data_IF_100820125837
#
_entry.id   IF_100820125837
#
_cell.length_a   1.000
_cell.length_b   1.000
_cell.length_c   1.000
_cell.angle_alpha   90.00
_cell.angle_beta   90.00
_cell.angle_gamma   90.00
#
_symmetry.space_group_name_H-M   'P 1'
#
loop_
_entity.id
_entity.type
_entity.pdbx_description
1 polymer ?
#
# COMPACT_ATOMS: atom_id res chain seq x y z
N UNK A 1 13.71 -10.27 -3.68
CA UNK A 1 14.30 -9.40 -3.69
C UNK A 1 15.83 -9.04 -3.83
N UNK A 2 16.71 -7.83 -4.69
CA UNK A 2 18.23 -7.89 -4.39
C UNK A 2 18.44 -7.17 -3.05
N UNK A 3 19.55 -6.80 -2.55
CA UNK A 3 20.35 -6.09 -1.42
C UNK A 3 19.96 -4.27 -2.02
N UNK A 4 19.73 -4.37 -3.10
CA UNK A 4 19.17 -2.89 -3.19
C UNK A 4 17.71 -2.73 -3.32
N UNK A 5 16.87 -3.31 -3.02
CA UNK A 5 15.62 -3.72 -2.62
C UNK A 5 15.16 -3.64 -0.98
N UNK A 6 16.27 -4.61 -0.31
CA UNK A 6 16.19 -5.15 0.88
C UNK A 6 16.41 -3.98 1.44
N UNK A 7 17.83 -3.48 1.24
CA UNK A 7 18.38 -2.21 2.20
C UNK A 7 17.38 -0.97 2.30
N UNK A 8 16.15 -0.43 1.72
CA UNK A 8 15.59 0.77 2.18
C UNK A 8 14.61 0.14 3.04
N UNK A 9 14.14 -1.00 2.79
CA UNK A 9 12.91 -1.15 3.82
C UNK A 9 13.48 -2.18 4.95
N UNK A 10 14.81 -2.53 5.06
CA UNK A 10 15.07 -2.73 6.25
C UNK A 10 15.59 -1.23 7.41
N UNK A 11 16.34 -0.05 6.36
CA UNK A 11 16.50 0.79 7.19
C UNK A 11 15.11 1.65 7.47
N UNK A 12 14.14 1.36 7.52
CA UNK A 12 12.84 1.83 7.76
C UNK A 12 12.33 1.27 9.05
N UNK A 13 12.47 -0.43 8.88
CA UNK A 13 11.99 -1.21 9.67
C UNK A 13 12.80 -0.82 11.09
N UNK A 14 14.13 -0.79 10.82
CA UNK A 14 14.94 -0.43 12.03
C UNK A 14 14.99 0.90 12.75
N UNK A 15 14.67 2.30 12.10
CA UNK A 15 14.50 3.26 12.79
C UNK A 15 12.93 3.29 13.32
N UNK A 16 12.01 2.88 12.69
CA UNK A 16 10.63 2.66 13.30
C UNK A 16 10.41 2.52 14.55
N UNK A 17 9.30 3.41 14.80
CA UNK A 17 9.19 3.05 16.65
C UNK A 17 8.81 2.14 17.19
N UNK A 18 8.82 1.45 17.97
CA UNK A 18 8.56 0.45 18.43
C UNK A 18 7.16 0.62 19.75
N UNK A 19 6.25 -0.39 19.23
CA UNK A 19 5.69 -1.35 18.47
C UNK A 19 5.48 -0.71 17.31
N UNK A 20 6.61 -1.31 16.10
CA UNK A 20 6.26 -1.18 14.69
C UNK A 20 4.72 -1.99 13.87
N UNK A 21 3.90 -0.84 13.29
CA UNK A 21 3.06 -1.96 12.68
C UNK A 21 3.60 -1.95 11.20
N UNK A 22 4.29 -3.00 10.89
CA UNK A 22 4.00 -3.74 9.26
C UNK A 22 3.17 -4.34 8.66
N UNK A 23 2.50 -3.63 7.77
CA UNK A 23 1.69 -4.92 6.67
C UNK A 23 2.19 -5.22 5.54
N UNK A 24 2.36 -6.70 4.91
CA UNK A 24 2.94 -6.85 4.02
C UNK A 24 1.74 -7.76 2.98
N UNK A 25 1.57 -7.05 1.51
CA UNK A 25 1.01 -7.81 1.09
C UNK A 25 1.94 -9.07 0.22
N UNK A 26 1.77 -10.23 -0.27
CA UNK A 26 2.27 -11.68 -0.63
C UNK A 26 3.28 -11.91 0.27
N UNK A 27 3.31 -12.97 0.49
CA UNK A 27 4.50 -13.88 0.73
C UNK A 27 5.75 -14.44 -0.06
N UNK A 28 6.40 -13.99 0.42
CA UNK A 28 7.70 -14.12 -0.22
C UNK A 28 9.17 -15.05 0.28
N UNK A 29 10.22 -15.66 -0.23
CA UNK A 29 11.41 -15.82 0.15
C UNK A 29 11.91 -15.27 1.45
N UNK A 30 11.34 -13.92 1.69
CA UNK A 30 12.03 -12.99 2.33
C UNK A 30 11.35 -12.57 3.81
N UNK A 31 9.83 -13.52 3.80
CA UNK A 31 8.84 -13.51 4.67
C UNK A 31 9.43 -13.37 6.18
N UNK A 32 10.47 -14.24 6.11
CA UNK A 32 10.87 -14.51 7.64
C UNK A 32 11.74 -13.69 8.17
N UNK A 33 12.34 -12.97 6.75
CA UNK A 33 13.67 -11.51 6.99
C UNK A 33 12.35 -10.40 7.87
N UNK A 34 11.64 -10.21 7.17
CA UNK A 34 10.27 -9.04 7.53
C UNK A 34 10.19 -8.98 9.10
N UNK A 35 9.51 -10.34 9.41
CA UNK A 35 8.99 -10.83 10.80
C UNK A 35 10.55 -10.58 11.97
N UNK A 36 11.47 -11.17 11.22
CA UNK A 36 12.71 -11.18 12.31
C UNK A 36 13.41 -9.72 12.49
N UNK A 37 12.85 -8.31 11.11
CA UNK A 37 13.46 -7.16 11.51
C UNK A 37 12.81 -6.45 12.16
N UNK A 38 11.65 -7.08 12.44
CA UNK A 38 9.95 -6.37 13.14
C UNK A 38 9.74 -7.13 14.42
N UNK A 39 10.71 -7.69 14.92
CA UNK A 39 10.86 -8.97 16.24
C UNK A 39 10.03 -8.15 17.32
N UNK A 40 10.34 -6.99 17.57
CA UNK A 40 9.35 -6.16 18.63
C UNK A 40 8.20 -5.27 18.15
N UNK A 41 7.48 -5.69 16.81
CA UNK A 41 6.58 -4.81 16.36
C UNK A 41 5.20 -5.79 16.46
N UNK A 42 4.12 -5.80 15.06
CA UNK A 42 3.45 -5.90 14.31
C UNK A 42 3.88 -6.53 13.30
N UNK A 43 3.77 -7.90 12.81
CA UNK A 43 3.50 -7.73 11.08
C UNK A 43 2.79 -8.83 10.89
N UNK A 44 1.76 -8.67 9.68
CA UNK A 44 0.77 -9.21 9.26
C UNK A 44 1.13 -9.30 7.50
N UNK A 45 0.86 -10.10 6.70
CA UNK A 45 1.07 -10.73 5.92
C UNK A 45 -0.39 -11.21 4.76
N UNK A 46 -0.37 -10.56 3.61
CA UNK A 46 -1.86 -10.94 2.99
C UNK A 46 -1.38 -11.76 1.85
N UNK A 47 -1.98 -12.90 1.48
CA UNK A 47 -1.70 -13.68 0.42
C UNK A 47 -2.74 -13.67 -0.51
N UNK A 48 -2.47 -14.14 -1.60
CA UNK A 48 -3.49 -14.29 -3.08
C UNK A 48 -3.75 -15.48 -2.96
N UNK A 49 -2.71 -16.91 -2.29
CA UNK A 49 -3.10 -18.53 -2.95
C UNK A 49 -3.64 -19.45 -1.20
N UNK A 50 -4.64 -19.03 -0.75
CA UNK A 50 -5.57 -19.39 0.78
C UNK A 50 -4.49 -20.70 0.90
N UNK A 51 -4.52 -21.83 -0.04
CA UNK A 51 -3.61 -22.89 0.76
C UNK A 51 -2.22 -22.57 0.85
N UNK A 52 -1.49 -21.82 0.35
CA UNK A 52 -0.17 -21.41 0.48
C UNK A 52 0.17 -20.68 1.53
N UNK A 53 -1.27 -19.83 2.18
CA UNK A 53 -1.28 -18.96 3.44
C UNK A 53 -1.48 -20.07 4.38
N UNK A 54 -2.17 -21.12 4.34
CA UNK A 54 -2.87 -21.72 5.48
C UNK A 54 -1.58 -22.99 5.70
N UNK A 55 -0.79 -23.31 4.53
CA UNK A 55 0.42 -24.16 4.70
C UNK A 55 1.41 -23.36 5.34
N UNK A 56 1.75 -22.02 5.37
CA UNK A 56 2.86 -21.45 6.05
C UNK A 56 2.58 -20.92 6.91
N UNK A 57 0.91 -20.75 7.36
CA UNK A 57 0.58 -20.76 9.06
C UNK A 57 1.37 -21.86 9.86
N UNK A 58 0.77 -22.67 9.15
CA UNK A 58 1.19 -24.31 9.32
C UNK A 58 2.51 -24.50 9.73
N UNK A 59 3.37 -24.46 9.01
CA UNK A 59 4.88 -24.42 9.35
C UNK A 59 5.88 -23.42 10.36
N UNK A 60 4.94 -22.02 9.85
CA UNK A 60 5.77 -21.41 10.98
C UNK A 60 4.25 -20.44 11.51
N UNK A 61 3.60 -20.73 12.95
CA UNK A 61 2.55 -20.52 13.43
C UNK A 61 2.90 -19.34 14.48
N UNK A 62 4.02 -18.64 14.30
CA UNK A 62 4.14 -17.12 14.68
C UNK A 62 4.30 -15.98 13.92
N UNK A 63 3.72 -16.51 12.16
CA UNK A 63 3.43 -15.54 11.20
C UNK A 63 1.75 -15.05 11.26
N UNK A 64 1.44 -14.00 11.11
CA UNK A 64 0.04 -13.84 11.47
C UNK A 64 0.19 -13.46 9.75
N UNK A 65 -0.80 -14.47 8.95
CA UNK A 65 -1.00 -14.59 7.32
C UNK A 65 -2.52 -14.52 7.45
N UNK A 66 -2.90 -14.57 6.40
CA UNK A 66 -4.60 -14.23 5.85
C UNK A 66 -4.06 -14.32 4.17
N UNK A 67 -5.43 -15.07 3.75
CA UNK A 67 -5.78 -14.85 2.58
C UNK A 67 -6.86 -13.84 2.16
N UNK A 68 -6.61 -13.84 0.67
CA UNK A 68 -7.36 -12.63 0.19
C UNK A 68 -8.32 -12.94 -0.84
N UNK A 69 -8.97 -12.95 -1.94
CA UNK A 69 -9.34 -12.63 -3.41
C UNK A 69 -9.19 -11.77 -3.86
N UNK A 70 -8.15 -11.58 -4.76
CA UNK A 70 -8.10 -10.29 -5.12
C UNK A 70 -9.26 -10.37 -7.03
N UNK A 71 -9.82 -9.59 -7.36
CA UNK A 71 -11.11 -9.55 -8.41
C UNK A 71 -10.82 -8.35 -9.36
N UNK A 72 -9.36 -8.17 -9.65
CA UNK A 72 -9.56 -7.36 -10.52
C UNK A 72 -8.84 -7.70 -11.97
N UNK A 73 -8.37 -7.30 -12.68
CA UNK A 73 -6.99 -8.04 -13.90
C UNK A 73 -6.26 -6.70 -14.00
N UNK A 74 -5.00 -7.17 -14.69
CA UNK A 74 -4.07 -5.98 -14.91
C UNK A 74 -4.20 -5.40 -16.37
N UNK A 75 -5.18 -6.09 -17.02
CA UNK A 75 -5.35 -5.43 -18.47
C UNK A 75 -6.74 -4.23 -18.20
N UNK A 76 -6.81 -4.41 -17.05
CA UNK A 76 -8.39 -3.57 -17.02
C UNK A 76 -8.02 -2.36 -15.89
N UNK A 77 -6.41 -2.05 -15.96
CA UNK A 77 -5.84 -0.95 -15.01
C UNK A 77 -5.81 0.45 -15.63
N UNK A 78 -6.15 0.87 -16.86
CA UNK A 78 -6.71 2.36 -17.01
C UNK A 78 -8.41 2.15 -16.52
N UNK A 79 -9.32 1.55 -17.24
CA UNK A 79 -10.56 1.62 -16.68
C UNK A 79 -10.89 1.79 -15.46
N UNK A 80 -10.21 0.76 -14.37
CA UNK A 80 -10.37 0.91 -13.14
C UNK A 80 -10.03 1.59 -12.55
N UNK A 81 -8.86 2.94 -12.98
CA UNK A 81 -7.87 4.02 -12.61
C UNK A 81 -9.27 5.29 -12.65
N UNK A 82 -9.80 5.09 -14.15
CA UNK A 82 -11.12 6.29 -14.95
C UNK A 82 -12.20 5.96 -13.70
N UNK A 83 -12.47 4.92 -13.37
CA UNK A 83 -13.77 4.45 -12.91
C UNK A 83 -13.64 5.21 -11.49
N UNK A 84 -12.02 5.32 -10.29
CA UNK A 84 -12.16 5.56 -8.77
C UNK A 84 -12.03 6.82 -9.21
N UNK A 85 -11.51 7.70 -10.09
CA UNK A 85 -11.57 8.98 -10.42
C UNK A 85 -12.91 9.33 -10.58
N UNK A 86 -14.10 8.65 -11.18
CA UNK A 86 -15.27 9.32 -11.08
C UNK A 86 -16.16 8.98 -10.00
N UNK A 87 -15.44 8.02 -9.34
CA UNK A 87 -16.09 8.21 -8.18
C UNK A 87 -15.45 7.86 -6.65
N UNK A 88 -14.81 8.91 -7.09
CA UNK A 88 -13.79 9.96 -5.81
C UNK A 88 -14.50 10.61 -4.67
N UNK A 89 -15.92 11.18 -4.87
CA UNK A 89 -16.71 11.55 -4.08
C UNK A 89 -17.45 10.84 -3.77
N UNK A 90 -17.76 9.22 -4.14
CA UNK A 90 -18.21 8.43 -3.13
C UNK A 90 -17.51 7.04 -3.08
N UNK A 91 -17.62 6.09 -3.81
CA UNK A 91 -17.12 4.54 -3.19
C UNK A 91 -15.56 4.16 -2.89
N UNK A 92 -14.98 5.15 -4.10
CA UNK A 92 -13.49 5.25 -3.88
C UNK A 92 -12.79 6.79 -3.41
N UNK A 93 -12.92 6.98 -2.21
CA UNK A 93 -12.41 8.20 -1.36
C UNK A 93 -11.30 7.81 -0.92
N UNK A 94 -10.28 8.80 -0.99
CA UNK A 94 -8.94 8.58 0.02
C UNK A 94 -8.85 8.64 0.96
N UNK A 95 -10.40 8.47 1.96
CA UNK A 95 -10.18 8.28 3.11
C UNK A 95 -11.62 7.48 3.38
N UNK A 96 -11.93 6.51 3.74
CA UNK A 96 -12.82 5.17 3.79
C UNK A 96 -12.84 4.60 4.72
N UNK A 97 -14.35 3.88 4.96
CA UNK A 97 -14.22 2.33 5.70
C UNK A 97 -14.56 1.27 4.44
N UNK A 98 -12.71 0.45 4.20
CA UNK A 98 -12.52 -0.67 3.22
C UNK A 98 -13.74 -1.65 3.49
N UNK A 99 -13.97 -1.81 4.75
CA UNK A 99 -14.86 -2.89 5.35
C UNK A 99 -16.20 -3.42 4.35
N UNK A 100 -16.71 -2.14 4.23
CA UNK A 100 -17.93 -1.61 3.89
C UNK A 100 -17.76 -0.71 2.25
N UNK A 101 -16.68 -0.77 2.22
CA UNK A 101 -16.34 0.00 0.26
C UNK A 101 -16.80 -0.79 -0.60
N UNK A 102 -17.94 -0.17 -1.53
CA UNK A 102 -18.10 -0.87 -2.77
C UNK A 102 -17.50 -0.69 -3.94
N UNK A 103 -16.01 -0.17 -4.15
CA UNK A 103 -14.61 0.46 -4.65
C UNK A 103 -14.32 -0.63 -5.23
N UNK A 104 -14.14 -1.31 -6.59
CA UNK A 104 -13.84 -2.25 -6.86
C UNK A 104 -12.20 -2.21 -6.83
N UNK A 105 -11.54 -1.12 -6.26
CA UNK A 105 -10.21 -0.90 -5.92
C UNK A 105 -9.71 -1.69 -4.41
N UNK A 106 -11.09 -1.35 -4.02
CA UNK A 106 -10.87 -1.78 -2.03
C UNK A 106 -11.08 -3.07 -2.23
N UNK A 107 -10.06 -3.45 -0.89
CA UNK A 107 -9.99 -4.90 -0.81
C UNK A 107 -11.26 -4.53 0.70
N UNK A 108 -12.44 -5.62 0.47
CA UNK A 108 -13.05 -5.65 2.11
C UNK A 108 -13.14 -6.86 2.95
N UNK A 109 -12.04 -7.91 2.10
CA UNK A 109 -12.97 -9.56 2.61
C UNK A 109 -11.34 -9.59 3.61
N UNK A 110 -10.83 -8.49 4.17
CA UNK A 110 -9.83 -8.98 4.85
C UNK A 110 -10.32 -8.92 6.32
N UNK A 111 -9.82 -9.62 7.55
CA UNK A 111 -9.69 -9.39 9.18
C UNK A 111 -10.02 -7.87 9.40
N UNK A 112 -10.87 -7.83 10.15
CA UNK A 112 -11.62 -6.59 10.85
C UNK A 112 -10.09 -5.72 11.47
N UNK A 113 -9.08 -6.61 12.07
CA UNK A 113 -8.43 -6.22 12.70
C UNK A 113 -6.91 -5.34 12.23
N UNK A 114 -7.07 -6.06 10.61
CA UNK A 114 -6.42 -5.07 9.39
C UNK A 114 -6.98 -3.87 9.12
N UNK A 115 -7.95 -3.54 9.11
CA UNK A 115 -8.40 -2.10 9.01
C UNK A 115 -8.74 -1.18 10.17
N UNK A 116 -8.45 -1.98 11.45
CA UNK A 116 -8.10 -0.61 12.11
C UNK A 116 -6.85 -0.84 13.04
N UNK A 117 -5.72 -0.96 12.26
CA UNK A 117 -4.49 -1.40 12.57
C UNK A 117 -3.96 0.35 12.40
N UNK A 118 -3.02 0.99 12.50
CA UNK A 118 -2.70 2.19 12.25
C UNK A 118 -1.70 2.03 11.88
N UNK A 119 -0.93 1.70 10.61
CA UNK A 119 -0.13 0.79 9.96
C UNK A 119 1.29 1.93 9.88
N UNK A 120 2.28 1.46 9.93
CA UNK A 120 3.76 2.45 9.89
C UNK A 120 4.32 2.31 8.88
N UNK A 121 4.40 0.70 8.80
CA UNK A 121 4.97 0.67 7.05
C UNK A 121 4.53 -0.59 6.29
N UNK A 122 3.91 -0.08 5.24
CA UNK A 122 3.20 -1.47 4.23
C UNK A 122 4.00 -1.29 3.13
N UNK A 123 4.25 -2.79 2.85
CA UNK A 123 5.10 -3.45 1.67
C UNK A 123 3.83 -4.18 0.58
N UNK A 124 4.24 -3.91 -0.41
CA UNK A 124 2.74 -4.21 -1.30
C UNK A 124 3.96 -5.13 -2.66
N UNK A 125 4.47 -6.33 -2.60
CA UNK A 125 4.77 -7.63 -2.94
C UNK A 125 3.80 -8.66 -3.36
N UNK A 126 2.73 -8.46 -3.41
CA UNK A 126 1.53 -9.00 -4.10
C UNK A 126 0.48 -8.14 -4.15
N UNK A 127 -0.47 -9.43 -5.33
CA UNK A 127 -0.31 -10.39 -5.54
C UNK A 127 0.74 -10.31 -6.71
N UNK A 128 1.24 -11.50 -7.28
CA UNK A 128 2.20 -12.35 -8.19
C UNK A 128 2.15 -11.21 -9.85
N UNK A 129 0.95 -11.29 -10.04
CA UNK A 129 0.68 -10.74 -11.95
C UNK A 129 1.45 -11.39 -12.66
N UNK A 130 0.81 -12.67 -12.83
CA UNK A 130 1.21 -13.86 -14.02
C UNK A 130 0.94 -13.18 -15.11
N UNK A 131 0.44 -12.39 -15.62
CA UNK A 131 0.29 -11.86 -16.73
C UNK A 131 -1.13 -10.78 -16.65
N UNK A 132 -2.29 -10.57 -17.97
CA UNK A 132 -2.59 -9.22 -18.18
C UNK A 132 -3.82 -10.11 -17.61
N UNK A 133 -4.57 -11.17 -17.88
CA UNK A 133 -5.37 -11.59 -17.43
C UNK A 133 -5.86 -12.03 -15.73
N UNK A 134 -4.32 -11.83 -15.01
CA UNK A 134 -4.27 -12.23 -13.58
C UNK A 134 -4.17 -11.19 -12.74
N UNK A 135 -4.68 -11.00 -11.78
CA UNK A 135 -4.26 -9.82 -10.52
C UNK A 135 -3.36 -9.08 -10.50
N UNK A 136 -3.50 -7.75 -10.96
CA UNK A 136 -2.62 -7.18 -10.51
C UNK A 136 -2.33 -5.67 -9.07
N UNK A 137 -1.15 -5.38 -8.69
CA UNK A 137 -1.04 -4.92 -7.27
C UNK A 137 -1.85 -3.47 -7.40
N UNK A 138 -2.64 -3.80 -8.07
CA UNK A 138 -4.37 -1.76 -8.21
C UNK A 138 -4.22 -2.21 -7.13
N UNK A 139 -5.56 -3.13 -6.19
CA UNK A 139 -6.40 -3.43 -5.41
C UNK A 139 -5.13 -3.51 -4.09
N UNK A 140 -3.93 -3.64 -4.00
CA UNK A 140 -2.74 -3.60 -3.12
C UNK A 140 -2.52 -2.13 -2.27
N UNK A 141 -2.60 -1.22 -3.96
CA UNK A 141 -1.93 -0.05 -3.65
C UNK A 141 -3.37 0.28 -3.49
N UNK A 142 -4.11 0.84 -3.90
CA UNK A 142 -5.16 1.37 -3.41
C UNK A 142 -5.49 1.53 -1.71
N UNK A 143 -5.44 0.28 -1.49
CA UNK A 143 -5.86 -0.52 -0.20
C UNK A 143 -5.00 0.26 0.79
N UNK A 144 -3.88 0.08 0.81
CA UNK A 144 -2.90 0.46 1.23
C UNK A 144 -2.64 2.19 1.19
N UNK A 145 -3.32 2.71 0.44
CA UNK A 145 -3.12 3.84 0.39
C UNK A 145 -4.57 4.80 0.98
N UNK A 146 -5.47 4.07 1.17
CA UNK A 146 -6.84 4.55 1.93
C UNK A 146 -6.08 4.20 3.53
N UNK A 147 -5.54 2.75 3.58
CA UNK A 147 -4.86 2.43 5.18
C UNK A 147 -4.04 3.95 5.41
N UNK A 148 -3.40 4.05 5.11
CA UNK A 148 -2.22 4.63 5.24
C UNK A 148 -2.94 6.62 5.51
N UNK A 149 -3.90 6.43 4.66
CA UNK A 149 -4.71 8.04 4.86
C UNK A 149 -5.57 8.26 6.11
N UNK A 150 -6.40 6.76 6.23
CA UNK A 150 -7.08 6.51 7.36
C UNK A 150 -7.04 6.59 8.87
N UNK A 151 -5.52 6.15 8.99
CA UNK A 151 -5.03 6.22 10.20
C UNK A 151 -5.31 6.98 11.73
N UNK A 152 -5.62 6.72 12.68
CA UNK A 152 -6.33 7.47 13.77
C UNK A 152 -5.42 8.02 14.47
N UNK A 153 -3.90 7.43 14.97
CA UNK A 153 -3.20 7.34 15.84
C UNK A 153 -1.64 7.30 15.18
N UNK A 154 -0.60 7.29 15.83
CA UNK A 154 0.73 6.92 15.54
C UNK A 154 1.33 7.81 14.86
N UNK A 155 2.04 7.59 14.10
CA UNK A 155 3.24 8.56 12.89
C UNK A 155 1.75 9.27 12.17
N UNK A 156 2.39 10.35 11.82
CA UNK A 156 1.56 11.36 10.88
C UNK A 156 1.86 10.73 8.99
N UNK A 157 3.01 9.65 9.00
CA UNK A 157 2.90 9.42 8.24
C UNK A 157 3.36 7.62 7.79
N UNK A 158 2.56 7.05 6.67
CA UNK A 158 3.23 5.46 6.42
C UNK A 158 3.80 5.79 5.63
N UNK A 159 5.18 4.52 5.44
CA UNK A 159 5.92 4.24 4.56
C UNK A 159 5.49 3.34 3.85
N UNK A 160 4.80 3.47 2.87
CA UNK A 160 4.68 2.36 1.48
C UNK A 160 5.82 2.28 0.62
N UNK A 161 6.17 0.97 0.14
CA UNK A 161 6.95 0.48 -0.85
C UNK A 161 6.03 -0.96 -1.91
N UNK A 162 6.66 -0.62 -3.01
CA UNK A 162 5.95 -0.88 -3.98
C UNK A 162 6.60 -1.61 -5.09
N UNK A 163 6.99 -2.84 -5.01
CA UNK A 163 7.52 -3.83 -5.81
C UNK A 163 7.19 -4.19 -7.08
N UNK A 164 8.35 -4.65 -7.86
CA UNK A 164 7.80 -4.64 -9.63
C UNK A 164 7.76 -3.20 -10.00
N UNK A 165 8.39 -1.70 -9.55
CA UNK A 165 7.73 -0.52 -9.95
C UNK A 165 8.29 -0.54 -11.83
N UNK A 166 8.70 -1.19 -12.41
CA UNK A 166 8.94 -0.98 -13.57
C UNK A 166 7.76 -1.50 -14.52
N UNK A 167 7.10 -2.28 -13.79
CA UNK A 167 5.39 -2.58 -14.74
C UNK A 167 4.79 -1.69 -14.41
N UNK A 168 4.06 -1.53 -15.60
CA UNK A 168 2.92 -0.07 -15.97
C UNK A 168 1.58 -0.11 -14.70
N UNK A 169 1.45 -1.21 -14.19
CA UNK A 169 0.27 -1.35 -13.38
C UNK A 169 0.55 -0.49 -11.98
N UNK A 170 1.94 -0.82 -11.16
CA UNK A 170 2.45 -0.80 -10.44
C UNK A 170 2.56 1.06 -10.34
N UNK A 171 3.15 1.88 -11.42
CA UNK A 171 3.22 3.22 -12.05
C UNK A 171 2.42 3.89 -12.00
N UNK A 172 1.65 3.29 -13.20
CA UNK A 172 -0.05 4.24 -12.75
C UNK A 172 -0.99 4.28 -11.11
N UNK A 173 -1.06 2.97 -11.16
CA UNK A 173 -1.50 3.04 -9.72
C UNK A 173 -0.98 3.73 -8.49
N UNK A 174 0.36 3.83 -8.14
CA UNK A 174 1.47 4.43 -7.49
C UNK A 174 0.90 6.24 -7.57
N UNK A 175 1.07 6.50 -8.85
CA UNK A 175 1.28 7.54 -9.17
C UNK A 175 -0.60 8.34 -8.63
N UNK A 176 -0.57 7.47 -9.28
CA UNK A 176 -2.49 8.04 -8.58
C UNK A 176 -3.13 8.05 -7.46
N UNK A 177 -2.54 6.74 -6.76
CA UNK A 177 -3.47 6.59 -5.46
C UNK A 177 -2.16 6.74 -4.00
N UNK A 178 -1.22 6.29 -4.21
CA UNK A 178 0.19 7.05 -3.04
C UNK A 178 0.38 8.20 -3.62
N UNK A 179 0.50 9.26 -5.07
CA UNK A 179 1.04 10.29 -5.16
C UNK A 179 2.04 10.21 -5.43
N UNK A 180 2.31 11.13 -6.84
CA UNK A 180 4.01 10.60 -6.84
C UNK A 180 4.77 11.99 -6.27
N UNK A 181 3.89 12.82 -5.82
CA UNK A 181 4.67 13.93 -4.56
C UNK A 181 5.01 13.24 -3.72
N UNK A 182 4.29 11.77 -3.15
CA UNK A 182 4.78 11.75 -1.98
C UNK A 182 6.06 10.51 -2.31
N UNK A 183 6.60 10.31 -3.20
CA UNK A 183 7.80 9.55 -3.69
C UNK A 183 8.92 9.87 -3.01
N UNK A 184 9.69 9.47 -1.92
CA UNK A 184 10.78 9.53 -1.32
C UNK A 184 12.31 9.00 -2.49
N UNK A 185 12.08 7.66 -2.84
CA UNK A 185 12.88 7.05 -3.24
C UNK A 185 12.69 6.01 -4.62
N UNK A 186 13.03 6.00 -5.86
CA UNK A 186 12.58 4.46 -6.72
C UNK A 186 13.62 4.43 -7.44
N UNK A 187 13.76 2.64 -7.73
CA UNK A 187 14.52 2.60 -8.78
C UNK A 187 13.58 1.52 -9.56
N UNK A 188 13.88 0.84 -10.42
CA UNK A 188 13.14 -0.19 -11.25
C UNK A 188 12.16 -1.11 -10.71
N UNK A 189 13.15 -1.62 -9.71
CA UNK A 189 12.03 -2.78 -8.83
C UNK A 189 11.96 -2.41 -8.15
N UNK A 190 11.64 -1.11 -6.89
CA UNK A 190 11.30 -0.27 -5.92
C UNK A 190 11.14 0.81 -5.90
N UNK A 191 9.97 1.14 -5.32
CA UNK A 191 9.56 2.75 -5.29
C UNK A 191 9.08 2.82 -3.88
N UNK A 192 9.67 3.90 -3.14
CA UNK A 192 9.27 3.96 -1.96
C UNK A 192 8.46 5.39 -1.82
N UNK A 193 7.19 5.41 -1.06
CA UNK A 193 6.33 6.88 -1.03
C UNK A 193 6.07 6.62 0.63
N UNK A 194 6.24 7.83 0.98
CA UNK A 194 5.62 8.33 2.42
C UNK A 194 4.39 9.47 2.32
N UNK A 195 3.52 8.52 2.72
CA UNK A 195 1.83 8.82 2.27
C UNK A 195 1.41 9.47 3.84
N UNK A 196 0.58 10.24 3.80
CA UNK A 196 0.51 11.23 5.02
C UNK A 196 -0.46 11.09 5.46
N UNK A 197 -1.14 10.80 6.72
CA UNK A 197 -2.66 10.64 7.10
C UNK A 197 -3.52 12.12 6.20
N UNK A 198 -4.56 11.98 6.05
CA UNK A 198 -5.35 12.85 5.40
C UNK A 198 -7.30 12.95 5.86
N UNK A 199 -7.31 13.98 6.54
CA UNK A 199 -9.11 14.29 6.81
C UNK A 199 -10.10 13.81 6.26
N UNK A 200 -11.06 13.49 6.81
CA UNK A 200 -12.27 12.46 6.10
C UNK A 200 -13.31 13.50 5.22
N UNK A 201 -12.69 14.88 5.55
CA UNK A 201 -13.67 15.38 4.62
C UNK A 201 -12.54 15.64 3.07
N UNK A 202 -11.23 14.99 2.70
CA UNK A 202 -10.62 14.74 1.68
C UNK A 202 -11.14 13.95 0.47
N UNK A 203 -11.24 14.51 -0.99
CA UNK A 203 -11.85 14.46 -2.12
C UNK A 203 -10.93 14.33 -2.94
N UNK A 204 -9.67 14.37 -2.71
CA UNK A 204 -8.45 14.06 -3.73
C UNK A 204 -7.41 13.34 -3.18
N UNK A 205 -7.04 12.32 -4.00
CA UNK A 205 -5.68 11.66 -3.61
C UNK A 205 -4.65 12.50 -2.97
N UNK A 206 -4.02 13.45 -4.65
CA UNK A 206 -3.16 14.17 -4.71
C UNK A 206 -3.25 15.58 -4.83
N UNK A 207 -1.85 16.34 -4.56
CA UNK A 207 -2.31 17.93 -5.02
C UNK A 207 -2.23 17.64 -6.10
N UNK A 208 -3.41 19.03 -6.55
CA UNK A 208 -3.35 19.57 -7.92
C UNK A 208 -2.04 20.84 -7.97
N UNK A 209 -1.80 20.00 -8.91
CA UNK A 209 -0.33 20.93 -9.39
C UNK A 209 -0.74 22.54 -10.12
N UNK A 210 -1.90 22.71 -9.87
CA UNK A 210 -1.82 24.09 -10.08
C UNK A 210 -1.87 24.96 -8.62
N UNK A 211 -1.68 24.44 -7.34
CA UNK A 211 -1.32 25.46 -6.40
C UNK A 211 0.13 25.66 -5.72
N UNK A 212 0.99 24.83 -6.83
CA UNK A 212 2.86 24.95 -6.16
C UNK A 212 3.38 25.97 -6.70
N UNK A 213 2.34 26.57 -7.95
CA UNK A 213 2.88 28.02 -8.56
C UNK A 213 2.90 29.61 -7.55
N UNK A 214 2.15 29.35 -6.91
CA UNK A 214 1.15 30.64 -6.46
C UNK A 214 1.91 30.91 -4.89
N UNK A 215 3.07 30.02 -4.39
CA UNK A 215 3.41 30.88 -3.04
C UNK A 215 5.24 30.92 -2.89
N UNK A 216 5.66 31.35 -4.04
CA UNK A 216 6.96 31.94 -4.82
C UNK A 216 7.17 33.45 -5.06
N UNK A 217 5.88 34.08 -4.83
CA UNK A 217 5.75 35.86 -5.20
C UNK A 217 5.15 36.64 -4.49
N UNK A 218 5.70 36.85 -3.38
CA UNK A 218 5.31 37.80 -2.30
C UNK A 218 6.19 38.18 -0.95
N UNK A 219 7.64 38.45 -1.27
CA UNK A 219 8.22 38.92 -0.34
C UNK A 219 9.23 39.59 -0.73
N UNK A 220 9.55 40.69 -2.32
CA UNK A 220 10.31 42.16 -2.22
C UNK A 220 9.45 43.31 -1.90
N UNK A 221 9.36 44.19 -1.54
CA UNK A 221 9.27 45.84 -1.16
C UNK A 221 9.80 45.88 0.13
#
# INVERSE_FOLDING_TARGET
MSYSELKPISDVLRKCSSPCNFLVFGLTPETLLWKSLNHNGRTVFIEENRYYAAYFEEIHPEIDVFDVQYTTKMNETKELIASAKEQIHNECRPVQNLLFSDCKLGINDLPNHVYEVDWDVILIDGPRGNGPESPGRMQSIFTAGVLARSKKGGSLKTHVFVHDYYRDVEQMSGDEFLCRENMVERNDMLAHFMVERMEESSFQYCRNKNNASSSTKASVS
#
